data_IF_873895196577
#
_entry.id   IF_873895196577
#
_cell.length_a   1.000
_cell.length_b   1.000
_cell.length_c   1.000
_cell.angle_alpha   90.00
_cell.angle_beta   90.00
_cell.angle_gamma   90.00
#
_symmetry.space_group_name_H-M   'P 1'
#
loop_
_entity.id
_entity.type
_entity.pdbx_description
1 polymer ?
#
# COMPACT_ATOMS: atom_id res chain seq x y z
N UNK A 1 -30.23 -40.44 -44.80
CA UNK A 1 -29.98 -38.63 -44.53
C UNK A 1 -28.51 -38.57 -43.54
N UNK A 2 -27.66 -37.59 -43.97
CA UNK A 2 -26.76 -37.28 -43.32
C UNK A 2 -27.17 -36.86 -41.95
N UNK A 3 -26.81 -37.66 -40.93
CA UNK A 3 -27.04 -36.75 -39.09
C UNK A 3 -25.93 -35.72 -39.13
N UNK A 4 -27.31 -34.40 -39.80
CA UNK A 4 -26.92 -33.32 -39.58
C UNK A 4 -26.66 -32.62 -38.23
N UNK A 5 -27.38 -33.01 -37.01
CA UNK A 5 -26.86 -32.53 -35.77
C UNK A 5 -25.70 -32.96 -35.56
N UNK A 6 -25.15 -33.80 -35.99
CA UNK A 6 -23.25 -34.45 -35.63
C UNK A 6 -22.94 -33.05 -35.59
N UNK A 7 -22.82 -31.81 -36.72
CA UNK A 7 -21.44 -31.32 -36.67
C UNK A 7 -21.56 -30.35 -35.69
N UNK A 8 -22.92 -29.62 -35.12
CA UNK A 8 -22.69 -29.27 -33.71
C UNK A 8 -21.97 -29.67 -32.46
N UNK A 9 -22.44 -31.36 -32.62
CA UNK A 9 -21.79 -31.69 -31.71
C UNK A 9 -20.27 -31.92 -31.61
N UNK A 10 -19.87 -31.87 -33.26
CA UNK A 10 -18.55 -32.28 -32.93
C UNK A 10 -17.77 -30.58 -32.74
N UNK A 11 -18.60 -29.56 -33.22
CA UNK A 11 -17.91 -28.37 -32.98
C UNK A 11 -17.75 -28.03 -31.48
N UNK A 12 -18.95 -28.24 -31.04
CA UNK A 12 -19.06 -28.53 -29.18
C UNK A 12 -17.56 -29.32 -28.45
N UNK A 13 -17.47 -30.47 -29.14
CA UNK A 13 -16.23 -31.12 -28.39
C UNK A 13 -15.00 -30.46 -28.66
N UNK A 14 -14.59 -30.17 -30.16
CA UNK A 14 -13.20 -29.51 -30.19
C UNK A 14 -13.59 -28.10 -29.22
N UNK A 15 -14.36 -27.22 -29.42
CA UNK A 15 -14.43 -26.01 -28.09
C UNK A 15 -14.05 -26.35 -26.71
N UNK A 16 -14.49 -27.35 -26.36
CA UNK A 16 -14.17 -27.92 -25.22
C UNK A 16 -12.66 -28.87 -25.29
N UNK A 17 -12.18 -29.01 -25.78
CA UNK A 17 -10.90 -29.36 -26.71
C UNK A 17 -9.79 -27.99 -26.11
N UNK A 18 -10.28 -27.06 -26.87
CA UNK A 18 -9.44 -25.79 -27.31
C UNK A 18 -9.59 -25.17 -25.74
N UNK A 19 -10.60 -25.62 -24.38
CA UNK A 19 -10.54 -24.66 -23.30
C UNK A 19 -9.41 -25.22 -22.47
N UNK A 20 -8.81 -26.80 -22.43
CA UNK A 20 -7.55 -27.07 -22.50
C UNK A 20 -6.42 -27.03 -22.81
N UNK A 21 -6.28 -26.40 -23.64
CA UNK A 21 -5.13 -25.57 -24.23
C UNK A 21 -4.82 -23.95 -24.45
N UNK A 22 -5.82 -23.38 -23.45
CA UNK A 22 -5.87 -22.20 -23.15
C UNK A 22 -4.82 -21.64 -22.16
N UNK A 23 -4.14 -22.76 -21.76
CA UNK A 23 -3.27 -22.20 -20.65
C UNK A 23 -1.66 -22.85 -20.93
N UNK A 24 -0.94 -22.15 -20.92
CA UNK A 24 0.34 -22.34 -21.31
C UNK A 24 1.34 -22.80 -19.62
N UNK A 25 1.62 -23.54 -19.34
CA UNK A 25 1.94 -23.56 -17.68
C UNK A 25 3.55 -23.35 -18.42
N UNK A 26 3.95 -22.37 -17.23
CA UNK A 26 5.25 -22.03 -17.60
C UNK A 26 5.98 -22.16 -16.41
N UNK A 27 7.58 -21.80 -15.83
CA UNK A 27 8.11 -22.04 -14.75
C UNK A 27 7.29 -22.56 -13.04
N UNK A 28 7.86 -23.01 -12.64
CA UNK A 28 7.24 -23.32 -11.37
C UNK A 28 8.33 -23.02 -9.93
N UNK A 29 8.20 -22.59 -9.53
CA UNK A 29 9.02 -21.43 -8.45
C UNK A 29 8.70 -21.93 -7.23
N UNK A 30 9.35 -22.45 -6.16
CA UNK A 30 8.87 -22.73 -5.12
C UNK A 30 9.62 -22.01 -3.94
N UNK A 31 9.80 -21.11 -3.27
CA UNK A 31 10.02 -20.27 -2.37
C UNK A 31 9.33 -20.73 -0.92
N UNK A 32 10.24 -21.19 0.10
CA UNK A 32 9.84 -21.37 1.50
C UNK A 32 8.89 -22.70 1.51
N UNK A 33 7.48 -21.70 1.67
CA UNK A 33 6.29 -22.54 1.81
C UNK A 33 5.22 -21.95 0.79
N UNK A 34 5.74 -21.39 -0.39
CA UNK A 34 5.31 -20.71 -1.27
C UNK A 34 5.30 -20.87 -2.75
N UNK A 35 4.18 -21.82 -3.47
CA UNK A 35 4.53 -22.31 -4.73
C UNK A 35 4.04 -20.96 -5.59
N UNK A 36 4.71 -20.64 -6.80
CA UNK A 36 4.72 -19.61 -7.83
C UNK A 36 4.34 -20.43 -8.75
N UNK A 37 3.19 -20.67 -9.29
CA UNK A 37 3.08 -21.42 -11.20
C UNK A 37 2.43 -19.91 -11.77
N UNK A 38 3.87 -20.09 -12.75
CA UNK A 38 3.48 -19.02 -14.11
C UNK A 38 2.94 -19.88 -14.85
N UNK A 39 1.65 -19.38 -15.39
CA UNK A 39 0.85 -19.22 -16.44
C UNK A 39 0.68 -18.36 -17.47
N UNK A 40 0.34 -18.54 -18.84
CA UNK A 40 -0.07 -17.70 -20.11
C UNK A 40 -1.31 -18.14 -20.41
N UNK A 41 -2.09 -17.00 -20.37
CA UNK A 41 -3.63 -17.06 -21.17
C UNK A 41 -3.34 -16.86 -22.82
N UNK A 42 -3.47 -18.19 -23.17
CA UNK A 42 -3.14 -17.85 -25.00
C UNK A 42 -3.95 -17.38 -25.59
N UNK A 43 -4.98 -17.57 -25.19
CA UNK A 43 -6.08 -16.25 -25.67
C UNK A 43 -6.16 -14.93 -25.68
N UNK A 44 -5.44 -14.20 -24.25
CA UNK A 44 -5.53 -13.25 -24.24
C UNK A 44 -3.94 -12.48 -24.07
N UNK A 45 -2.65 -13.21 -24.38
CA UNK A 45 -1.08 -13.52 -24.43
C UNK A 45 -0.87 -12.98 -23.04
N UNK A 46 -1.64 -12.78 -21.97
CA UNK A 46 -1.45 -12.41 -20.23
C UNK A 46 -0.87 -13.41 -19.59
N UNK A 47 0.23 -13.03 -19.16
CA UNK A 47 1.07 -13.77 -18.08
C UNK A 47 0.32 -13.68 -16.88
N UNK A 48 -0.22 -14.87 -15.70
CA UNK A 48 -0.30 -15.38 -14.81
C UNK A 48 0.32 -15.73 -13.67
N UNK A 49 0.56 -15.38 -12.50
CA UNK A 49 1.07 -16.06 -11.51
C UNK A 49 -0.18 -17.06 -10.56
N UNK A 50 -0.47 -17.93 -10.10
CA UNK A 50 -0.81 -18.74 -9.22
C UNK A 50 -0.35 -19.31 -8.27
N UNK A 51 -0.95 -18.49 -6.72
CA UNK A 51 -0.28 -18.69 -5.63
C UNK A 51 -0.67 -19.97 -5.02
N UNK A 52 0.32 -21.14 -4.20
CA UNK A 52 0.06 -22.03 -3.28
C UNK A 52 0.82 -21.98 -2.74
N UNK A 53 0.01 -22.42 -0.92
CA UNK A 53 0.83 -22.50 -0.14
C UNK A 53 0.64 -21.55 1.00
N UNK A 54 1.24 -20.89 1.75
CA UNK A 54 1.48 -19.89 2.92
C UNK A 54 2.77 -18.49 3.10
N UNK A 55 2.18 -18.20 2.92
CA UNK A 55 3.13 -16.27 3.12
C UNK A 55 2.62 -15.07 3.99
N UNK A 56 3.06 -14.56 5.19
CA UNK A 56 3.06 -14.07 5.75
C UNK A 56 1.39 -14.03 6.80
N UNK A 57 1.30 -15.23 7.08
CA UNK A 57 0.23 -15.48 7.82
C UNK A 57 -0.94 -15.97 6.74
N UNK A 58 -1.18 -15.91 5.27
CA UNK A 58 -1.69 -15.91 5.08
C UNK A 58 -1.71 -17.36 4.10
N UNK A 59 -2.85 -18.41 4.09
CA UNK A 59 -3.15 -19.35 2.91
C UNK A 59 -3.54 -18.93 1.58
N UNK A 60 -2.65 -19.59 0.66
CA UNK A 60 -3.45 -19.55 -0.85
C UNK A 60 -3.40 -20.99 -1.83
N UNK A 61 -4.35 -20.79 -1.78
CA UNK A 61 -5.04 -22.40 -2.75
C UNK A 61 -4.89 -22.20 -4.33
N UNK A 62 -4.73 -21.45 -4.97
CA UNK A 62 -4.84 -21.28 -6.78
C UNK A 62 -5.52 -20.11 -6.55
N UNK A 63 -4.74 -18.94 -6.01
CA UNK A 63 -5.50 -17.44 -5.98
C UNK A 63 -4.14 -17.03 -7.56
N UNK A 64 -5.45 -16.53 -8.43
CA UNK A 64 -4.29 -16.42 -10.06
C UNK A 64 -4.26 -14.86 -9.90
N UNK A 65 -2.71 -13.66 -10.11
CA UNK A 65 -2.91 -12.16 -10.09
C UNK A 65 -2.18 -12.42 -11.46
N UNK A 66 -2.58 -11.62 -12.13
CA UNK A 66 -2.00 -11.15 -13.57
C UNK A 66 -0.40 -10.77 -13.37
N UNK A 67 0.43 -11.01 -14.06
CA UNK A 67 1.75 -10.81 -13.77
C UNK A 67 1.97 -9.65 -15.03
N UNK A 68 2.71 -8.42 -14.02
CA UNK A 68 2.72 -7.30 -14.72
C UNK A 68 3.65 -6.80 -15.19
N UNK A 69 4.33 -6.10 -16.65
CA UNK A 69 5.68 -5.86 -16.11
C UNK A 69 6.08 -4.30 -15.48
N UNK A 70 6.92 -4.22 -14.83
CA UNK A 70 7.34 -3.18 -13.97
C UNK A 70 7.93 -1.88 -14.58
N UNK A 71 8.15 -2.29 -16.25
CA UNK A 71 8.56 -1.31 -17.24
C UNK A 71 7.42 -0.50 -17.34
N UNK A 72 6.52 -1.13 -17.93
CA UNK A 72 5.42 -0.60 -18.27
C UNK A 72 4.47 0.06 -17.34
N UNK A 73 4.26 -0.33 -15.94
CA UNK A 73 3.49 0.30 -14.93
C UNK A 73 4.42 1.25 -14.65
N UNK A 74 5.54 1.73 -14.34
CA UNK A 74 6.69 2.52 -14.63
C UNK A 74 6.60 3.80 -15.35
N UNK A 75 6.36 3.29 -16.72
CA UNK A 75 5.66 4.20 -17.47
C UNK A 75 4.13 4.49 -17.43
N UNK A 76 3.42 3.99 -17.20
CA UNK A 76 1.93 4.47 -16.93
C UNK A 76 1.88 5.05 -16.02
N UNK A 77 2.26 4.84 -14.80
CA UNK A 77 2.62 6.02 -13.26
C UNK A 77 3.22 7.41 -13.87
N UNK A 78 4.31 7.42 -14.65
CA UNK A 78 4.85 8.58 -15.28
C UNK A 78 3.65 9.23 -16.05
N UNK A 79 2.68 8.75 -16.72
CA UNK A 79 1.48 9.54 -17.41
C UNK A 79 0.31 9.59 -16.44
N UNK A 80 0.44 8.75 -15.70
CA UNK A 80 -1.14 9.51 -14.48
C UNK A 80 -0.30 10.68 -14.09
N UNK A 81 0.86 10.42 -13.41
CA UNK A 81 1.23 11.58 -12.96
C UNK A 81 1.28 12.89 -13.75
N UNK A 82 1.67 12.81 -14.79
CA UNK A 82 1.43 13.99 -15.91
C UNK A 82 -0.01 14.16 -16.28
N UNK A 83 -1.19 13.53 -16.46
CA UNK A 83 -2.33 13.82 -16.48
C UNK A 83 -2.78 14.65 -15.58
N UNK A 84 -4.03 15.34 -15.85
CA UNK A 84 -5.27 16.07 -15.18
C UNK A 84 -5.60 16.02 -13.84
N UNK A 85 -5.41 14.63 -13.33
CA UNK A 85 -5.80 14.19 -11.81
C UNK A 85 -5.03 14.14 -11.25
N UNK A 86 -3.68 13.86 -11.72
CA UNK A 86 -2.14 13.87 -11.20
C UNK A 86 -1.37 15.32 -10.85
N UNK A 87 -1.84 16.07 -12.04
CA UNK A 87 -1.20 17.39 -12.03
C UNK A 87 -2.11 18.12 -10.65
N UNK A 88 -3.56 18.01 -10.27
CA UNK A 88 -4.63 18.66 -9.34
C UNK A 88 -4.39 17.94 -8.35
N UNK A 89 -4.02 16.63 -8.27
CA UNK A 89 -3.72 16.49 -6.84
C UNK A 89 -2.00 16.75 -6.09
N UNK A 90 -1.67 16.55 -7.05
CA UNK A 90 -0.01 17.10 -6.88
C UNK A 90 0.12 19.01 -6.10
N UNK A 91 -1.08 19.50 -7.41
CA UNK A 91 -1.29 21.26 -6.89
C UNK A 91 -1.90 21.37 -5.50
N UNK A 92 -3.37 20.55 -5.33
CA UNK A 92 -3.50 20.39 -4.26
C UNK A 92 -2.79 19.99 -2.50
N UNK A 93 -1.67 19.49 -3.08
CA UNK A 93 -0.63 19.26 -1.97
C UNK A 93 0.06 20.29 -1.22
N UNK A 94 0.85 20.48 -2.66
CA UNK A 94 1.87 21.76 -2.70
C UNK A 94 1.01 23.21 -2.24
N UNK A 95 -0.33 23.51 -2.51
CA UNK A 95 -0.86 24.20 -2.19
C UNK A 95 -1.01 23.98 -0.45
N UNK A 96 -1.85 23.28 -0.06
CA UNK A 96 -1.79 23.23 1.57
C UNK A 96 -0.14 23.13 2.03
N UNK A 97 1.10 22.55 1.46
CA UNK A 97 2.13 22.83 2.07
C UNK A 97 2.43 24.18 2.10
N UNK A 98 2.33 25.01 1.10
CA UNK A 98 2.60 26.49 1.48
C UNK A 98 1.61 27.27 2.55
N UNK A 99 0.35 27.11 2.57
CA UNK A 99 -0.52 27.36 3.77
C UNK A 99 0.45 26.98 5.15
N UNK A 100 0.61 25.56 5.27
CA UNK A 100 1.56 25.16 6.36
C UNK A 100 2.67 25.72 6.77
N UNK A 101 3.51 25.67 5.66
CA UNK A 101 4.68 26.51 5.86
C UNK A 101 4.57 28.34 6.04
N UNK A 102 3.26 28.67 5.67
CA UNK A 102 2.73 29.80 5.95
C UNK A 102 2.59 30.30 7.41
N UNK A 103 2.01 29.24 7.99
CA UNK A 103 1.62 28.93 9.49
C UNK A 103 2.96 28.89 10.55
N UNK A 104 3.63 28.08 9.64
CA UNK A 104 5.19 28.07 10.94
C UNK A 104 5.64 28.99 10.46
N UNK A 105 5.82 29.55 9.47
CA UNK A 105 6.74 31.14 10.01
C UNK A 105 6.25 31.95 10.58
N UNK A 106 4.95 31.86 10.51
CA UNK A 106 4.46 33.18 11.32
C UNK A 106 4.34 32.72 12.94
N UNK A 107 3.89 31.79 13.56
CA UNK A 107 4.40 30.95 14.56
C UNK A 107 6.14 31.50 15.00
N UNK A 108 7.00 31.42 13.90
CA UNK A 108 8.53 31.13 13.98
C UNK A 108 9.44 31.94 15.16
N UNK A 109 8.99 32.79 15.03
CA UNK A 109 9.23 33.95 16.05
C UNK A 109 9.36 33.49 17.77
N UNK A 110 7.88 33.37 18.08
CA UNK A 110 7.54 32.89 19.19
C UNK A 110 7.99 31.44 19.64
N UNK A 111 8.37 30.28 18.83
CA UNK A 111 8.66 29.24 18.54
C UNK A 111 10.06 28.97 19.29
N UNK A 112 10.77 29.94 18.75
CA UNK A 112 12.49 30.63 18.82
C UNK A 112 12.45 31.29 20.00
N UNK A 113 11.85 32.75 20.69
CA UNK A 113 11.69 32.87 21.91
C UNK A 113 11.55 32.15 22.75
N UNK A 114 10.62 30.70 22.65
CA UNK A 114 10.36 29.85 23.78
C UNK A 114 11.31 29.41 23.36
N UNK A 115 12.17 28.85 22.82
CA UNK A 115 13.27 27.87 23.15
C UNK A 115 14.64 28.38 23.59
N UNK A 116 14.83 29.53 23.96
CA UNK A 116 15.11 30.88 24.42
C UNK A 116 15.23 30.31 25.95
N UNK A 117 13.59 30.65 26.28
CA UNK A 117 13.41 30.80 27.97
C UNK A 117 13.83 29.26 28.30
N UNK A 118 13.02 28.19 27.23
CA UNK A 118 13.15 26.60 27.79
C UNK A 118 14.70 26.66 27.64
N UNK A 119 15.97 26.87 27.70
CA UNK A 119 17.21 26.44 27.85
C UNK A 119 17.72 27.13 28.96
N UNK A 120 16.96 28.84 29.30
CA UNK A 120 17.82 29.40 30.58
C UNK A 120 17.11 28.85 31.27
N UNK A 121 15.65 28.85 31.69
CA UNK A 121 15.05 27.89 32.38
C UNK A 121 15.66 26.32 33.03
N UNK A 122 15.87 25.26 31.96
CA UNK A 122 16.54 24.47 32.51
C UNK A 122 17.64 24.41 32.81
N UNK A 123 18.75 25.08 31.98
CA UNK A 123 19.97 26.01 32.85
C UNK A 123 19.95 25.93 34.31
N UNK A 124 18.87 26.58 35.02
CA UNK A 124 18.74 27.20 35.85
C UNK A 124 18.13 26.00 37.38
N UNK A 125 17.18 25.03 36.03
CA UNK A 125 17.04 23.96 37.03
C UNK A 125 17.56 22.72 37.06
N UNK A 126 18.18 22.02 36.15
CA UNK A 126 19.58 21.50 35.80
C UNK A 126 20.44 20.93 37.10
N UNK A 127 21.02 21.79 37.72
CA UNK A 127 22.01 21.54 38.82
C UNK A 127 21.32 21.17 39.97
N UNK A 128 19.83 21.88 40.37
CA UNK A 128 19.19 21.62 41.52
C UNK A 128 18.46 19.72 41.26
N UNK A 129 18.32 19.13 40.20
CA UNK A 129 18.20 18.05 39.77
C UNK A 129 18.94 16.74 39.71
N UNK A 130 20.55 17.71 39.65
CA UNK A 130 21.91 16.20 39.65
C UNK A 130 22.71 16.73 40.70
N UNK A 131 22.40 17.75 41.60
CA UNK A 131 23.75 17.57 42.67
C UNK A 131 22.59 16.43 43.81
N UNK A 132 21.00 16.23 44.14
CA UNK A 132 20.88 14.94 44.79
C UNK A 132 21.03 14.29 44.68
N UNK A 133 21.47 13.62 43.42
CA UNK A 133 21.64 12.18 43.63
C UNK A 133 23.25 12.26 43.59
N UNK A 134 24.30 13.00 43.47
CA UNK A 134 25.60 12.65 43.68
C UNK A 134 25.65 13.32 45.07
N UNK A 135 25.46 13.35 46.30
CA UNK A 135 26.04 13.59 47.44
C UNK A 135 25.57 12.06 48.47
N UNK A 136 24.54 11.58 48.03
CA UNK A 136 24.42 10.20 48.50
C UNK A 136 24.62 8.97 48.06
N UNK A 137 26.03 8.99 46.84
CA UNK A 137 26.91 7.80 46.25
C UNK A 137 28.05 7.84 46.48
N UNK A 138 29.16 8.77 46.98
CA UNK A 138 30.15 8.84 46.92
C UNK A 138 30.64 7.55 48.01
N UNK A 139 30.26 7.07 48.90
CA UNK A 139 31.02 6.10 49.77
C UNK A 139 30.60 4.43 48.65
N UNK A 140 29.55 4.51 48.53
CA UNK A 140 29.58 2.74 48.05
C UNK A 140 29.37 2.44 46.32
N UNK A 141 30.66 1.88 45.70
CA UNK A 141 30.25 1.06 44.58
C UNK A 141 28.84 0.52 44.13
N UNK A 142 28.45 0.00 44.98
CA UNK A 142 27.13 -1.19 45.01
C UNK A 142 26.17 0.05 44.61
N UNK A 143 25.89 0.77 45.32
CA UNK A 143 25.15 2.17 45.10
C UNK A 143 25.07 3.13 44.11
N UNK A 144 26.20 3.33 43.71
CA UNK A 144 26.69 4.37 42.50
C UNK A 144 26.23 3.28 40.98
N UNK A 145 26.43 1.83 40.46
CA UNK A 145 25.83 0.51 39.90
C UNK A 145 24.45 0.84 39.67
N UNK A 146 23.50 0.94 41.09
CA UNK A 146 21.85 0.65 41.07
C UNK A 146 21.57 1.99 40.58
N UNK A 147 22.43 3.29 40.92
CA UNK A 147 21.78 4.77 40.80
C UNK A 147 21.75 4.68 38.74
N UNK A 148 22.97 4.42 38.62
CA UNK A 148 22.88 4.26 36.85
C UNK A 148 21.90 3.21 35.87
N UNK A 149 21.93 2.45 36.43
CA UNK A 149 20.39 1.40 36.02
C UNK A 149 19.17 2.71 36.14
N UNK A 150 18.82 2.68 37.32
CA UNK A 150 17.80 3.57 37.66
C UNK A 150 17.74 4.80 36.84
N UNK A 151 19.23 5.64 36.37
CA UNK A 151 19.36 6.48 35.64
C UNK A 151 18.68 6.24 34.57
N UNK A 152 19.24 5.39 33.97
CA UNK A 152 18.57 4.79 32.46
C UNK A 152 17.31 4.36 32.08
N UNK A 153 16.44 4.27 33.00
CA UNK A 153 14.74 3.96 33.54
C UNK A 153 14.68 5.37 33.37
N UNK A 154 15.01 5.76 34.22
CA UNK A 154 13.79 7.27 35.00
C UNK A 154 14.61 8.27 34.37
N UNK A 155 15.17 8.25 33.30
CA UNK A 155 15.29 9.48 32.20
C UNK A 155 14.19 9.98 32.15
N UNK A 156 13.35 9.36 31.17
CA UNK A 156 12.22 10.05 30.32
C UNK A 156 10.89 10.41 31.76
N UNK A 157 10.96 10.00 32.56
CA UNK A 157 10.15 10.69 33.68
C UNK A 157 10.83 12.33 34.34
N UNK A 158 12.26 12.30 34.56
CA UNK A 158 12.64 13.03 34.72
C UNK A 158 12.68 14.59 33.82
N UNK A 159 12.59 14.05 32.61
CA UNK A 159 13.25 14.69 31.59
C UNK A 159 11.25 15.53 31.13
N UNK A 160 10.64 14.19 30.88
CA UNK A 160 9.42 15.11 31.50
C UNK A 160 8.91 16.16 32.67
N UNK A 161 9.26 15.70 33.59
CA UNK A 161 8.95 16.51 34.91
C UNK A 161 9.35 17.90 34.62
N UNK A 162 10.80 18.03 34.37
CA UNK A 162 11.72 19.40 34.16
C UNK A 162 10.54 20.11 32.99
N UNK A 163 10.25 19.38 31.74
CA UNK A 163 9.41 20.02 30.39
C UNK A 163 8.74 20.64 31.32
N UNK A 164 7.40 19.91 32.14
CA UNK A 164 6.19 20.64 32.86
C UNK A 164 6.28 21.56 33.87
N UNK A 165 7.58 21.52 34.56
CA UNK A 165 8.60 22.72 35.24
C UNK A 165 8.77 23.79 34.33
N UNK A 166 9.26 23.64 33.60
CA UNK A 166 9.69 24.96 32.80
C UNK A 166 8.45 25.40 31.80
N UNK A 167 7.61 24.45 31.23
CA UNK A 167 6.28 24.29 30.39
C UNK A 167 5.43 25.56 31.76
N UNK A 168 4.94 25.27 32.71
CA UNK A 168 4.29 25.90 33.55
C UNK A 168 4.81 27.31 34.35
N UNK A 169 6.42 27.33 34.17
CA UNK A 169 6.93 28.64 34.49
C UNK A 169 6.85 29.86 32.57
N UNK A 170 6.76 29.16 31.74
CA UNK A 170 6.62 30.16 30.86
C UNK A 170 5.07 30.82 30.36
N UNK A 171 5.28 32.25 29.80
CA UNK A 171 4.26 33.12 29.32
C UNK A 171 3.12 32.10 28.80
N UNK A 172 1.39 32.01 28.92
CA UNK A 172 0.81 31.39 28.30
C UNK A 172 0.72 31.95 26.89
N UNK A 173 0.79 32.66 26.47
CA UNK A 173 1.31 33.03 25.07
C UNK A 173 2.43 32.36 24.16
N UNK A 174 3.19 32.25 24.57
CA UNK A 174 4.37 31.86 24.06
C UNK A 174 4.56 30.25 23.76
N UNK A 175 3.78 29.56 24.73
CA UNK A 175 3.45 28.43 25.19
C UNK A 175 1.82 28.18 23.88
N UNK A 176 1.17 28.75 23.33
CA UNK A 176 0.56 28.69 21.97
C UNK A 176 1.19 28.77 21.26
N UNK A 177 2.12 30.17 20.94
CA UNK A 177 2.93 30.20 19.69
C UNK A 177 3.93 28.52 19.44
N UNK A 178 4.63 28.41 20.02
CA UNK A 178 5.13 27.22 20.18
C UNK A 178 4.78 25.93 19.79
N UNK A 179 3.51 26.30 20.33
CA UNK A 179 2.43 24.34 20.08
C UNK A 179 2.09 24.96 18.74
N UNK A 180 1.99 25.88 18.08
CA UNK A 180 1.05 25.85 17.02
C UNK A 180 2.31 25.75 16.02
N UNK A 181 3.51 26.25 16.56
CA UNK A 181 4.24 26.15 15.30
C UNK A 181 5.01 24.96 15.17
N UNK A 182 4.80 24.03 16.51
CA UNK A 182 4.84 22.78 16.24
C UNK A 182 4.02 21.75 15.41
N UNK A 183 2.63 22.19 15.63
CA UNK A 183 2.29 21.50 14.45
C UNK A 183 1.76 21.70 13.55
N UNK A 184 2.03 22.90 13.35
CA UNK A 184 2.56 23.86 11.54
C UNK A 184 3.50 22.70 11.09
N UNK A 185 4.90 22.55 11.57
CA UNK A 185 6.06 21.98 11.40
C UNK A 185 5.76 20.04 11.06
N UNK A 186 4.99 19.71 11.75
CA UNK A 186 4.21 18.44 11.86
C UNK A 186 3.43 18.30 10.19
N UNK A 187 2.71 19.15 10.10
CA UNK A 187 1.44 19.41 8.83
C UNK A 187 2.71 19.37 8.05
N UNK A 188 3.34 20.26 7.78
CA UNK A 188 4.62 20.18 6.87
C UNK A 188 5.54 19.20 6.59
N UNK A 189 5.74 18.47 7.28
CA UNK A 189 6.29 16.86 7.49
C UNK A 189 5.41 15.70 6.80
N UNK A 190 4.24 16.04 7.45
CA UNK A 190 3.77 14.59 6.48
C UNK A 190 3.00 15.40 4.99
N UNK A 191 2.76 16.58 5.12
CA UNK A 191 2.57 16.79 3.27
C UNK A 191 3.94 16.76 2.34
N UNK A 192 5.09 17.32 3.05
CA UNK A 192 6.44 16.22 2.24
C UNK A 192 6.38 14.94 2.12
N UNK A 193 6.15 13.89 3.54
CA UNK A 193 5.69 12.85 2.60
C UNK A 193 5.06 12.25 1.99
N UNK A 194 3.99 12.83 2.29
CA UNK A 194 2.84 12.64 0.81
C UNK A 194 3.01 13.26 -0.48
N UNK A 195 3.76 14.20 -0.72
CA UNK A 195 3.89 14.65 -2.01
C UNK A 195 4.90 13.76 -2.35
N UNK A 196 6.21 13.06 -1.57
CA UNK A 196 7.44 11.92 -2.12
C UNK A 196 6.73 10.83 -2.31
N UNK A 197 5.46 10.32 -1.87
CA UNK A 197 4.65 9.00 -2.01
C UNK A 197 3.51 9.12 -3.10
N UNK A 198 3.89 10.42 -3.75
CA UNK A 198 3.26 10.44 -5.09
C UNK A 198 3.27 9.70 -6.26
N UNK A 199 5.05 8.82 -6.62
CA UNK A 199 5.21 8.16 -7.68
C UNK A 199 4.61 7.23 -7.38
N UNK A 200 4.63 6.30 -5.53
CA UNK A 200 4.18 5.60 -5.56
C UNK A 200 2.78 5.02 -5.49
N UNK A 201 1.87 6.23 -5.45
CA UNK A 201 0.50 6.07 -5.59
C UNK A 201 0.33 5.86 -7.20
N UNK A 202 0.66 6.86 -7.82
CA UNK A 202 0.53 6.70 -9.60
C UNK A 202 1.50 5.19 -9.82
N UNK A 203 2.24 4.54 -9.30
CA UNK A 203 2.79 2.82 -9.23
C UNK A 203 1.41 2.31 -9.16
N UNK A 204 1.06 2.41 -7.80
CA UNK A 204 -0.30 1.63 -7.31
C UNK A 204 -1.53 1.30 -8.18
N UNK A 205 -1.50 2.99 -8.36
CA UNK A 205 -3.17 3.11 -9.26
C UNK A 205 -2.86 2.26 -11.12
N UNK A 206 -1.52 2.77 -11.54
CA UNK A 206 -1.35 1.71 -12.56
C UNK A 206 -1.68 0.41 -12.63
N UNK A 207 -0.75 -0.08 -11.56
CA UNK A 207 -1.44 -1.91 -11.60
C UNK A 207 -2.38 -1.90 -11.51
N UNK A 208 -3.52 -1.16 -10.21
CA UNK A 208 -4.74 -1.77 -9.91
C UNK A 208 -5.14 -1.67 -11.93
N UNK A 209 -4.93 -0.77 -12.77
CA UNK A 209 -6.08 -0.31 -13.76
C UNK A 209 -5.40 -1.47 -15.03
N UNK A 210 -4.14 -2.18 -14.61
CA UNK A 210 -3.59 -2.67 -15.74
C UNK A 210 -4.13 -4.35 -14.92
N UNK A 211 -4.65 -4.51 -13.79
CA UNK A 211 -4.98 -5.55 -13.46
C UNK A 211 -6.71 -5.74 -13.68
N UNK A 212 -7.19 -4.47 -13.70
CA UNK A 212 -8.32 -4.56 -14.06
C UNK A 212 -8.80 -4.97 -15.39
N UNK A 213 -7.59 -4.41 -16.21
CA UNK A 213 -8.44 -4.79 -17.53
C UNK A 213 -7.30 -6.52 -17.93
N UNK A 214 -6.54 -6.76 -17.14
CA UNK A 214 -6.40 -8.41 -17.23
C UNK A 214 -7.83 -9.14 -16.97
N UNK A 215 -8.62 -8.56 -15.63
CA UNK A 215 -9.23 -9.96 -15.74
C UNK A 215 -10.28 -9.19 -16.24
N UNK A 216 -10.98 -8.13 -17.28
CA UNK A 216 -11.90 -7.68 -17.86
C UNK A 216 -11.68 -8.55 -19.20
N UNK A 217 -10.05 -8.43 -19.60
CA UNK A 217 -9.93 -9.60 -21.11
C UNK A 217 -10.14 -10.93 -20.89
N UNK A 218 -9.54 -11.33 -19.40
CA UNK A 218 -9.99 -12.81 -19.25
C UNK A 218 -11.62 -13.52 -19.28
N UNK A 219 -12.52 -12.08 -18.71
CA UNK A 219 -13.73 -12.57 -18.36
C UNK A 219 -14.52 -12.09 -20.04
N UNK A 220 -14.32 -11.38 -20.71
CA UNK A 220 -14.85 -10.86 -21.87
C UNK A 220 -14.24 -12.13 -22.66
N UNK A 221 -13.18 -13.30 -23.18
CA UNK A 221 -12.62 -13.80 -23.72
C UNK A 221 -13.44 -15.18 -23.16
N UNK A 222 -13.53 -15.01 -22.14
CA UNK A 222 -14.47 -16.72 -21.42
C UNK A 222 -16.04 -16.62 -21.67
N UNK A 223 -16.40 -15.64 -21.36
CA UNK A 223 -17.97 -14.99 -21.86
C UNK A 223 -18.17 -15.18 -23.37
N UNK A 224 -17.32 -15.12 -24.26
CA UNK A 224 -17.48 -15.64 -25.78
C UNK A 224 -17.23 -16.70 -25.94
N UNK A 225 -16.52 -17.22 -25.25
CA UNK A 225 -16.44 -19.29 -25.45
C UNK A 225 -17.32 -19.59 -24.80
N UNK A 226 -17.68 -19.42 -23.60
CA UNK A 226 -19.38 -19.92 -22.83
C UNK A 226 -20.27 -19.99 -23.96
N UNK A 227 -20.21 -18.94 -24.52
CA UNK A 227 -21.49 -18.27 -25.27
C UNK A 227 -21.53 -19.40 -26.51
N UNK A 228 -20.21 -19.62 -26.92
CA UNK A 228 -20.41 -20.25 -28.21
C UNK A 228 -20.48 -22.15 -28.40
N UNK A 229 -19.93 -22.57 -27.12
CA UNK A 229 -20.57 -24.06 -26.30
C UNK A 229 -21.73 -24.01 -26.49
N UNK A 230 -22.89 -22.90 -25.76
CA UNK A 230 -23.69 -22.79 -25.68
C UNK A 230 -24.77 -22.68 -26.42
N UNK A 231 -24.33 -21.93 -28.02
CA UNK A 231 -24.89 -22.33 -29.24
C UNK A 231 -24.74 -23.40 -29.99
N UNK A 232 -23.30 -24.17 -29.36
CA UNK A 232 -23.00 -25.36 -30.45
C UNK A 232 -24.71 -26.58 -29.44
N UNK A 233 -24.32 -26.41 -28.48
CA UNK A 233 -25.45 -27.15 -27.84
C UNK A 233 -26.67 -27.25 -28.19
N UNK A 234 -27.25 -25.83 -27.97
CA UNK A 234 -28.76 -25.27 -28.31
C UNK A 234 -29.24 -25.98 -29.68
N UNK A 235 -27.93 -25.39 -31.36
CA UNK A 235 -28.16 -26.41 -32.51
C UNK A 235 -28.27 -27.54 -32.81
N UNK A 236 -27.46 -28.12 -31.95
CA UNK A 236 -27.64 -29.49 -31.94
C UNK A 236 -28.81 -30.27 -31.19
N UNK A 237 -29.18 -29.70 -30.35
CA UNK A 237 -30.74 -30.00 -29.92
C UNK A 237 -31.68 -29.66 -30.88
N UNK A 238 -32.03 -29.09 -31.34
CA UNK A 238 -32.54 -28.10 -32.15
C UNK A 238 -32.27 -29.25 -33.47
N UNK A 239 -31.61 -29.12 -34.13
CA UNK A 239 -31.89 -30.22 -35.24
C UNK A 239 -31.90 -31.54 -34.82
N UNK A 240 -31.46 -32.26 -33.96
CA UNK A 240 -32.21 -33.38 -33.07
C UNK A 240 -33.49 -33.63 -33.34
N UNK A 241 -33.91 -32.83 -32.74
CA UNK A 241 -35.48 -32.71 -32.58
C UNK A 241 -36.49 -32.78 -33.82
N UNK A 242 -35.91 -31.61 -34.76
CA UNK A 242 -36.33 -31.88 -36.58
C UNK A 242 -36.43 -32.92 -37.28
N UNK A 243 -34.93 -33.53 -36.76
CA UNK A 243 -34.49 -34.96 -37.45
C UNK A 243 -35.59 -35.99 -37.21
N UNK A 244 -35.98 -35.73 -35.73
CA UNK A 244 -37.17 -37.06 -35.00
C UNK A 244 -38.42 -37.03 -35.29
N UNK A 245 -38.67 -35.80 -35.89
CA UNK A 245 -40.19 -35.38 -36.24
C UNK A 245 -40.31 -35.17 -37.55
N UNK A 246 -39.32 -35.09 -38.21
CA UNK A 246 -39.46 -35.70 -40.07
C UNK A 246 -39.39 -37.05 -40.02
N UNK A 247 -39.38 -38.15 -39.40
CA UNK A 247 -39.19 -39.32 -39.26
C UNK A 247 -40.46 -40.46 -38.60
N UNK A 248 -41.56 -39.72 -38.00
CA UNK A 248 -42.85 -39.93 -37.52
C UNK A 248 -43.65 -38.98 -38.59
#
# INVERSE_FOLDING_TARGET
MKRVWLLPVVLGLLLLVAWHFRWEKGPIQTDENLKNVHLRDRWTGQNWIVLYGWLDGKEYSGEAYPHLNEDVIAREASLILKSPEGKKKKQDLEAKLAEAEEEKKKHSEGHTQYLRIEKQLRAELEPLYYDTAKETAEDDPFLRALQEIEEWGNKPAKEFEITQIVRSKMPSELVKECDAWRDANQRVKKLNEQINKLPEWAQEKAKEQFTQEAYAKRSIVTGIWVSLVGISLLTSVCLAVREKREKQ
#
